data_IF_622136059584
#
_entry.id   IF_622136059584
#
_cell.length_a   1.000
_cell.length_b   1.000
_cell.length_c   1.000
_cell.angle_alpha   90.00
_cell.angle_beta   90.00
_cell.angle_gamma   90.00
#
_symmetry.space_group_name_H-M   'P 1'
#
loop_
_entity.id
_entity.type
_entity.pdbx_description
1 polymer ?
#
# COMPACT_ATOMS: atom_id res chain seq x y z
N UNK A 1 -31.50 -34.16 -71.23
CA UNK A 1 -32.15 -33.80 -70.45
C UNK A 1 -30.94 -33.29 -69.43
N UNK A 2 -30.57 -31.80 -69.37
CA UNK A 2 -29.89 -31.49 -68.89
C UNK A 2 -29.82 -30.50 -67.27
N UNK A 3 -28.97 -31.52 -66.49
CA UNK A 3 -29.38 -30.79 -64.93
C UNK A 3 -28.79 -29.52 -64.94
N UNK A 4 -28.78 -28.52 -64.33
CA UNK A 4 -28.35 -27.37 -64.03
C UNK A 4 -28.04 -27.36 -62.53
N UNK A 5 -26.63 -27.61 -61.85
CA UNK A 5 -26.73 -27.68 -60.89
C UNK A 5 -26.22 -25.92 -60.32
N UNK A 6 -27.33 -25.83 -59.20
CA UNK A 6 -27.01 -24.06 -58.92
C UNK A 6 -26.05 -23.74 -57.38
N UNK A 7 -24.89 -23.88 -57.53
CA UNK A 7 -23.98 -23.57 -56.86
C UNK A 7 -24.36 -22.03 -55.97
N UNK A 8 -24.93 -22.21 -54.49
CA UNK A 8 -25.12 -21.18 -53.78
C UNK A 8 -23.86 -20.76 -52.84
N UNK A 9 -23.10 -20.21 -53.17
CA UNK A 9 -22.02 -19.29 -52.84
C UNK A 9 -22.48 -18.90 -50.88
N UNK A 10 -22.02 -19.02 -49.64
CA UNK A 10 -22.42 -18.55 -48.42
C UNK A 10 -21.26 -17.72 -48.18
N UNK A 11 -21.13 -16.26 -48.38
CA UNK A 11 -20.31 -15.49 -47.52
C UNK A 11 -20.84 -15.19 -46.04
N UNK A 12 -19.87 -16.07 -45.71
CA UNK A 12 -19.53 -15.80 -43.79
C UNK A 12 -18.88 -14.23 -44.23
N UNK A 13 -19.67 -13.19 -43.28
CA UNK A 13 -19.53 -11.86 -43.02
C UNK A 13 -18.27 -12.36 -41.44
N UNK A 14 -17.39 -12.05 -41.77
CA UNK A 14 -16.16 -12.17 -40.31
C UNK A 14 -16.35 -10.86 -39.44
N UNK A 15 -17.29 -10.57 -38.55
CA UNK A 15 -17.49 -9.01 -37.47
C UNK A 15 -15.92 -9.89 -36.79
N UNK A 16 -15.12 -8.95 -37.23
CA UNK A 16 -13.42 -8.47 -36.50
C UNK A 16 -14.13 -7.39 -35.23
N UNK A 17 -14.63 -8.32 -34.04
CA UNK A 17 -14.51 -7.71 -32.88
C UNK A 17 -13.21 -6.74 -32.93
N UNK A 18 -12.95 -5.82 -33.15
CA UNK A 18 -11.37 -5.06 -32.39
C UNK A 18 -11.95 -4.75 -30.90
N UNK A 19 -11.96 -6.02 -30.24
CA UNK A 19 -11.57 -5.07 -28.56
C UNK A 19 -10.24 -3.73 -28.71
N UNK A 20 -10.42 -3.45 -28.93
CA UNK A 20 -9.74 -1.85 -28.01
C UNK A 20 -9.47 -2.18 -26.58
N UNK A 21 -8.44 -2.71 -26.35
CA UNK A 21 -7.48 -3.17 -25.06
C UNK A 21 -8.02 -1.30 -24.30
N UNK A 22 -8.22 -1.57 -23.64
CA UNK A 22 -8.23 -0.15 -22.67
C UNK A 22 -6.68 0.27 -22.17
N UNK A 23 -6.53 1.52 -22.74
CA UNK A 23 -5.19 1.75 -22.15
C UNK A 23 -4.69 2.19 -20.73
N UNK A 24 -4.14 1.65 -19.52
CA UNK A 24 -3.74 1.75 -18.62
C UNK A 24 -3.90 3.21 -18.17
N UNK A 25 -4.46 3.60 -17.12
CA UNK A 25 -4.48 4.97 -16.81
C UNK A 25 -3.00 5.54 -16.70
N UNK A 26 -2.72 6.63 -16.41
CA UNK A 26 -1.20 6.81 -16.15
C UNK A 26 -1.60 7.93 -15.14
N UNK A 27 -0.14 7.93 -14.53
CA UNK A 27 0.38 8.26 -12.97
C UNK A 27 -0.49 9.90 -13.17
N UNK A 28 -0.65 10.35 -13.64
CA UNK A 28 -1.13 11.75 -13.51
C UNK A 28 -2.66 11.69 -13.79
N UNK A 29 -3.32 10.97 -14.81
CA UNK A 29 -4.52 10.55 -14.32
C UNK A 29 -5.44 10.12 -12.91
N UNK A 30 -4.37 9.30 -12.16
CA UNK A 30 -4.72 8.89 -10.82
C UNK A 30 -4.59 9.99 -10.08
N UNK A 31 -3.61 10.63 -9.75
CA UNK A 31 -3.55 11.67 -9.31
C UNK A 31 -3.97 12.93 -9.50
N UNK A 32 -4.55 13.07 -10.57
CA UNK A 32 -5.93 14.30 -11.15
C UNK A 32 -7.43 13.93 -10.38
N UNK A 33 -7.53 12.61 -10.56
CA UNK A 33 -8.55 11.56 -9.80
C UNK A 33 -8.62 11.50 -8.19
N UNK A 34 -7.23 11.35 -7.48
CA UNK A 34 -7.18 11.52 -5.87
C UNK A 34 -7.98 13.48 -6.02
N UNK A 35 -7.06 13.87 -6.37
CA UNK A 35 -7.47 15.75 -6.41
C UNK A 35 -8.68 16.08 -6.67
N UNK A 36 -9.59 14.81 -7.87
CA UNK A 36 -11.13 15.47 -7.60
C UNK A 36 -12.02 14.93 -6.63
N UNK A 37 -11.09 13.54 -5.87
CA UNK A 37 -12.09 13.51 -4.93
C UNK A 37 -12.06 13.42 -3.80
N UNK A 38 -10.27 14.62 -3.53
CA UNK A 38 -10.58 15.34 -1.76
C UNK A 38 -10.05 16.75 -1.71
N UNK A 39 -9.83 16.96 -3.07
CA UNK A 39 -9.69 18.62 -3.35
C UNK A 39 -8.33 19.08 -3.23
N UNK A 40 -7.77 19.74 -3.91
CA UNK A 40 -6.24 20.35 -3.98
C UNK A 40 -6.09 21.07 -2.64
N UNK A 41 -5.15 20.47 -2.10
CA UNK A 41 -4.30 20.69 -0.81
C UNK A 41 -2.74 21.49 -1.27
N UNK A 42 -2.27 22.71 -1.30
CA UNK A 42 -1.11 23.03 -1.37
C UNK A 42 -0.05 22.78 -0.95
N UNK A 43 0.81 22.11 -0.88
CA UNK A 43 2.36 21.43 -0.42
C UNK A 43 1.80 20.37 0.49
N UNK A 44 0.63 19.68 0.23
CA UNK A 44 0.21 18.30 0.82
C UNK A 44 0.29 17.25 0.09
N UNK A 45 0.01 15.88 0.32
CA UNK A 45 0.14 14.97 -0.40
C UNK A 45 -1.62 14.72 -1.01
N UNK A 46 -1.12 14.02 -2.04
CA UNK A 46 -2.61 14.21 -2.67
C UNK A 46 -3.65 12.77 -2.36
N UNK A 47 -2.70 11.77 -1.51
CA UNK A 47 -3.19 10.45 -0.49
C UNK A 47 -2.23 10.50 0.67
N UNK A 48 -2.59 9.94 1.30
CA UNK A 48 -2.17 10.16 3.02
C UNK A 48 -2.01 11.10 3.62
N UNK A 49 -2.53 12.54 3.23
CA UNK A 49 -2.65 13.58 3.91
C UNK A 49 -2.03 13.98 4.92
N UNK A 50 -3.32 13.13 5.84
CA UNK A 50 -2.18 13.18 7.16
C UNK A 50 -1.63 12.22 8.01
N UNK A 51 -0.84 12.55 8.83
CA UNK A 51 0.27 11.63 9.39
C UNK A 51 0.99 12.25 10.27
N UNK A 52 2.15 11.51 11.00
CA UNK A 52 3.10 11.67 12.40
C UNK A 52 4.63 11.08 11.39
N UNK A 53 5.35 11.71 11.80
CA UNK A 53 6.57 11.36 11.93
C UNK A 53 7.36 10.59 12.78
N UNK A 54 7.81 9.55 12.64
CA UNK A 54 8.79 8.77 13.49
C UNK A 54 9.73 8.69 13.14
N UNK A 55 11.09 8.99 14.24
CA UNK A 55 12.21 8.35 14.47
C UNK A 55 12.88 7.12 15.22
N UNK A 56 13.77 6.16 14.90
CA UNK A 56 14.61 5.32 15.82
C UNK A 56 15.23 4.22 14.98
N UNK A 57 15.18 2.99 14.92
CA UNK A 57 16.05 1.99 14.40
C UNK A 57 15.45 0.64 14.24
N UNK A 58 16.27 0.14 13.44
CA UNK A 58 15.91 -1.78 12.66
C UNK A 58 17.07 -2.40 13.03
N UNK A 59 16.99 -3.71 13.76
CA UNK A 59 17.80 -4.85 13.83
C UNK A 59 17.59 -5.94 12.95
N UNK A 60 17.91 -6.19 11.84
CA UNK A 60 17.26 -7.29 11.15
C UNK A 60 18.41 -8.56 11.71
N UNK A 61 17.89 -9.51 11.68
CA UNK A 61 17.99 -10.92 12.13
C UNK A 61 19.27 -11.48 11.20
N UNK A 62 20.26 -11.66 11.72
CA UNK A 62 21.03 -12.06 10.89
C UNK A 62 20.85 -13.29 9.69
N UNK A 63 19.70 -14.59 9.82
CA UNK A 63 19.65 -15.76 9.87
C UNK A 63 19.06 -15.08 8.10
N UNK A 64 17.88 -14.33 8.16
CA UNK A 64 17.43 -13.73 6.88
C UNK A 64 18.70 -13.66 5.65
N UNK A 65 20.28 -13.40 6.09
CA UNK A 65 21.10 -13.73 4.80
C UNK A 65 20.73 -14.52 4.41
N UNK A 66 20.37 -15.54 4.54
CA UNK A 66 20.54 -17.37 3.91
C UNK A 66 19.28 -17.02 2.50
N UNK A 67 18.54 -15.76 2.53
CA UNK A 67 17.78 -15.54 1.48
C UNK A 67 17.81 -14.22 0.86
N UNK A 68 19.27 -13.11 1.69
CA UNK A 68 18.74 -12.10 0.42
C UNK A 68 20.27 -11.52 1.37
N UNK A 69 20.99 -10.52 0.35
CA UNK A 69 22.36 -10.33 0.96
C UNK A 69 22.21 -8.77 1.28
N UNK A 70 21.28 -8.46 1.40
CA UNK A 70 20.87 -7.03 1.90
C UNK A 70 21.57 -6.83 3.45
N UNK A 71 22.18 -5.26 3.48
CA UNK A 71 23.04 -4.86 4.61
C UNK A 71 21.68 -4.89 5.83
N UNK A 72 20.45 -4.25 5.22
CA UNK A 72 19.24 -4.47 6.04
C UNK A 72 19.31 -5.46 7.20
N UNK A 73 19.63 -6.86 7.08
CA UNK A 73 19.49 -7.83 7.84
C UNK A 73 20.81 -8.09 8.86
N UNK A 74 21.94 -7.13 8.18
CA UNK A 74 23.63 -7.63 8.86
C UNK A 74 23.43 -7.69 10.40
N UNK A 75 22.46 -7.78 11.17
CA UNK A 75 22.56 -7.91 12.47
C UNK A 75 22.85 -6.15 13.44
N UNK A 76 23.49 -5.04 12.35
CA UNK A 76 23.41 -3.68 12.54
C UNK A 76 22.54 -3.19 13.08
N UNK A 77 22.70 -1.88 13.74
CA UNK A 77 21.88 -1.04 14.32
C UNK A 77 21.36 -0.10 12.97
N UNK A 78 20.74 -0.01 12.66
CA UNK A 78 20.00 0.86 10.97
C UNK A 78 19.04 1.82 11.00
N UNK A 79 19.56 3.38 11.04
CA UNK A 79 18.73 4.16 11.56
C UNK A 79 17.97 4.16 10.47
N UNK A 80 16.28 4.96 11.13
CA UNK A 80 14.96 4.51 10.54
C UNK A 80 14.16 6.54 10.87
N UNK A 81 14.05 6.79 9.93
CA UNK A 81 12.84 7.91 9.33
C UNK A 81 11.93 6.92 8.87
N UNK A 82 10.50 7.39 9.58
CA UNK A 82 9.15 6.79 9.19
C UNK A 82 7.86 8.02 9.16
N UNK A 83 6.93 7.64 8.89
CA UNK A 83 5.80 7.86 8.77
C UNK A 83 4.49 7.22 8.80
N UNK A 84 3.72 6.94 9.97
CA UNK A 84 2.52 6.92 9.77
C UNK A 84 1.59 7.77 9.46
N UNK A 85 0.31 6.98 9.05
CA UNK A 85 -0.61 8.18 7.75
C UNK A 85 -2.08 7.54 7.71
N UNK A 86 -3.04 7.83 7.47
CA UNK A 86 -4.22 7.70 7.09
C UNK A 86 -4.55 7.78 5.52
N UNK A 87 -5.33 6.72 5.05
CA UNK A 87 -5.36 7.00 3.39
C UNK A 87 -6.38 7.94 3.34
N UNK A 88 -6.23 8.58 2.34
CA UNK A 88 -7.34 9.29 1.87
C UNK A 88 -6.65 10.97 1.48
N UNK A 89 -7.27 12.11 0.83
CA UNK A 89 -6.48 13.20 0.51
C UNK A 89 -7.49 14.36 1.54
N UNK A 90 -8.59 14.18 2.39
CA UNK A 90 -9.00 14.93 3.19
C UNK A 90 -8.34 15.08 4.69
N UNK A 91 -7.98 16.33 4.28
CA UNK A 91 -7.34 16.88 5.92
C UNK A 91 -8.36 16.81 7.24
N UNK A 92 -9.57 16.97 7.00
CA UNK A 92 -10.34 16.67 8.26
C UNK A 92 -11.04 15.74 8.39
N UNK A 93 -10.03 14.47 8.21
CA UNK A 93 -10.49 13.00 8.44
C UNK A 93 -10.20 12.30 10.00
N UNK A 94 -11.11 12.07 10.63
CA UNK A 94 -11.05 11.48 11.96
C UNK A 94 -9.99 10.70 11.84
N UNK A 95 -9.38 10.14 12.65
CA UNK A 95 -8.70 8.73 13.24
C UNK A 95 -9.29 7.44 13.07
N UNK A 96 -10.82 7.62 13.60
CA UNK A 96 -11.36 6.91 13.90
C UNK A 96 -12.38 6.03 12.91
N UNK A 97 -12.13 7.09 11.45
CA UNK A 97 -12.49 6.45 9.67
C UNK A 97 -12.45 4.81 9.53
N UNK A 98 -13.14 4.22 8.72
CA UNK A 98 -12.59 2.94 8.76
C UNK A 98 -11.83 3.17 7.09
N UNK A 99 -10.70 3.49 7.50
CA UNK A 99 -9.73 3.64 6.08
C UNK A 99 -8.62 3.03 5.98
N UNK A 100 -7.54 2.73 5.50
CA UNK A 100 -6.31 1.96 5.82
C UNK A 100 -5.70 2.99 6.53
N UNK A 101 -4.44 2.57 7.47
CA UNK A 101 -3.04 3.28 8.07
C UNK A 101 -2.26 2.50 7.07
N UNK A 102 -1.17 3.68 7.15
CA UNK A 102 0.10 3.15 6.10
C UNK A 102 1.12 3.98 7.40
N UNK A 103 2.10 2.76 7.41
CA UNK A 103 3.51 3.11 7.70
C UNK A 103 4.50 3.05 6.90
N UNK A 104 4.98 3.78 6.19
CA UNK A 104 6.30 4.08 5.56
C UNK A 104 7.76 4.39 6.42
N UNK A 105 8.98 3.52 6.04
CA UNK A 105 9.67 3.77 6.40
C UNK A 105 11.23 3.94 5.24
N UNK A 106 12.26 4.62 5.78
CA UNK A 106 13.37 4.88 5.11
C UNK A 106 14.52 4.52 6.00
N UNK A 107 15.27 3.62 5.56
CA UNK A 107 16.62 2.89 6.13
C UNK A 107 17.63 3.61 5.92
N UNK A 108 18.40 4.04 6.61
CA UNK A 108 19.67 4.79 6.32
C UNK A 108 20.84 3.45 6.49
N UNK A 109 21.05 3.04 5.17
CA UNK A 109 22.44 2.18 5.27
C UNK A 109 23.78 2.93 4.76
N UNK A 110 24.47 1.32 5.14
CA UNK A 110 26.48 1.73 4.75
C UNK A 110 26.29 2.62 3.68
N UNK A 111 27.32 2.99 3.27
CA UNK A 111 27.95 3.62 2.03
C UNK A 111 26.61 4.74 1.17
N UNK A 112 25.88 5.72 2.36
CA UNK A 112 24.40 6.17 1.92
C UNK A 112 23.79 5.87 1.36
N UNK A 113 23.59 4.60 1.08
CA UNK A 113 22.21 3.54 0.37
C UNK A 113 20.98 4.13 1.49
N UNK A 114 19.84 3.71 0.69
CA UNK A 114 18.88 3.59 1.19
C UNK A 114 17.85 2.89 0.86
N UNK A 115 17.29 2.55 1.74
CA UNK A 115 15.80 1.50 1.76
C UNK A 115 14.74 2.03 2.10
N UNK A 116 13.33 1.60 1.55
CA UNK A 116 12.14 2.59 1.91
C UNK A 116 11.11 1.17 2.07
N UNK A 117 10.59 1.10 2.94
CA UNK A 117 9.15 -0.33 3.50
C UNK A 117 8.11 0.95 3.28
N UNK A 118 7.19 0.72 2.12
CA UNK A 118 5.64 1.38 1.86
C UNK A 118 4.44 0.25 2.35
N UNK A 119 3.70 0.39 3.28
CA UNK A 119 3.24 -0.27 3.90
C UNK A 119 1.61 -0.19 4.26
N UNK A 120 1.03 -0.97 4.59
CA UNK A 120 -0.74 -0.81 4.88
C UNK A 120 -1.38 -1.28 6.10
N UNK A 121 -1.80 -1.29 6.76
CA UNK A 121 -2.57 -2.01 8.16
C UNK A 121 -3.13 -2.91 7.15
N UNK A 122 -3.53 -3.44 6.21
CA UNK A 122 -4.07 -4.67 5.56
C UNK A 122 -3.21 -5.47 4.57
N UNK A 123 -4.01 -6.67 4.59
CA UNK A 123 -2.80 -7.81 4.01
C UNK A 123 -2.79 -7.63 2.28
N UNK A 124 -4.12 -7.19 2.34
CA UNK A 124 -4.63 -7.01 0.56
C UNK A 124 -4.55 -5.29 0.03
N UNK A 125 -4.28 -5.80 -1.57
CA UNK A 125 -4.69 -4.31 -1.86
C UNK A 125 -6.20 -4.70 -2.45
N UNK A 126 -6.79 -3.36 -2.64
CA UNK A 126 -8.20 -3.42 -3.45
C UNK A 126 -8.22 -2.89 -4.56
N UNK A 127 -7.36 -3.55 -5.45
CA UNK A 127 -7.26 -3.76 -7.13
C UNK A 127 -5.56 -4.69 -7.32
N UNK A 128 -5.97 -5.09 -8.36
CA UNK A 128 -5.09 -5.85 -8.93
C UNK A 128 -4.31 -5.44 -10.11
N UNK A 129 -4.78 -4.06 -10.42
CA UNK A 129 -4.20 -3.28 -11.75
C UNK A 129 -4.51 -1.83 -11.46
N UNK A 130 -3.82 -1.50 -12.01
CA UNK A 130 -3.82 0.39 -12.32
C UNK A 130 -5.23 0.65 -12.58
N UNK A 131 -5.73 -0.10 -13.71
CA UNK A 131 -7.11 0.28 -14.28
C UNK A 131 -8.39 0.08 -13.12
N UNK A 132 -8.39 -0.91 -12.26
CA UNK A 132 -9.25 -1.52 -11.36
C UNK A 132 -8.87 -0.34 -10.13
N UNK A 133 -7.48 0.13 -9.97
CA UNK A 133 -7.56 1.14 -8.78
C UNK A 133 -8.42 2.53 -9.44
N UNK A 134 -7.80 2.69 -10.59
CA UNK A 134 -8.52 3.86 -11.24
C UNK A 134 -9.99 3.77 -11.11
N UNK A 135 -10.67 3.00 -11.35
CA UNK A 135 -11.77 3.04 -11.89
C UNK A 135 -12.72 2.52 -10.55
N UNK A 136 -11.98 2.58 -9.25
CA UNK A 136 -12.25 2.39 -7.73
C UNK A 136 -12.25 3.99 -7.67
N UNK A 137 -11.55 5.13 -8.13
CA UNK A 137 -11.34 6.36 -7.61
C UNK A 137 -12.65 6.80 -8.49
N UNK A 138 -12.88 6.63 -9.42
CA UNK A 138 -14.01 7.12 -10.40
C UNK A 138 -15.23 6.55 -9.80
N UNK A 139 -15.31 5.33 -9.21
CA UNK A 139 -16.74 5.05 -8.67
C UNK A 139 -17.09 5.74 -6.95
N UNK A 140 -16.47 6.58 -6.39
CA UNK A 140 -16.53 7.10 -5.40
C UNK A 140 -16.19 8.36 -5.53
N UNK A 141 -16.39 9.08 -6.97
CA UNK A 141 -16.82 10.59 -7.27
C UNK A 141 -17.36 11.26 -6.69
N UNK A 142 -17.98 11.79 -5.91
CA UNK A 142 -19.33 13.23 -5.49
C UNK A 142 -20.12 13.43 -7.24
N UNK A 143 -21.27 12.80 -7.28
CA UNK A 143 -22.36 13.13 -8.38
C UNK A 143 -22.35 14.71 -7.93
N UNK A 144 -22.44 15.67 -9.23
CA UNK A 144 -22.38 17.27 -9.22
C UNK A 144 -24.08 17.46 -8.41
N UNK A 145 -25.08 16.87 -8.65
CA UNK A 145 -26.35 16.99 -8.41
C UNK A 145 -26.38 16.98 -6.71
N UNK A 146 -25.87 15.66 -5.85
CA UNK A 146 -25.77 15.46 -5.00
C UNK A 146 -24.91 15.63 -3.96
N UNK A 147 -23.61 16.12 -4.69
CA UNK A 147 -22.30 16.16 -3.60
C UNK A 147 -22.04 14.81 -2.75
N UNK A 148 -22.29 13.63 -2.90
CA UNK A 148 -22.24 12.49 -2.43
C UNK A 148 -21.90 11.12 -3.73
N UNK A 149 -21.23 9.95 -3.66
CA UNK A 149 -21.20 8.99 -4.75
C UNK A 149 -22.59 8.72 -5.20
N UNK A 150 -22.22 7.94 -6.23
CA UNK A 150 -23.46 7.29 -6.56
C UNK A 150 -23.79 5.83 -6.38
N UNK A 151 -24.47 5.63 -5.86
CA UNK A 151 -24.60 4.20 -5.27
C UNK A 151 -24.48 2.90 -6.11
N UNK A 152 -25.32 3.11 -7.65
CA UNK A 152 -25.04 2.35 -8.63
C UNK A 152 -24.19 2.64 -9.17
N UNK A 153 -22.64 3.16 -9.60
CA UNK A 153 -21.67 3.74 -9.75
C UNK A 153 -20.77 2.30 -9.09
N UNK A 154 -21.25 2.79 -7.61
CA UNK A 154 -20.42 2.17 -6.43
C UNK A 154 -20.81 0.48 -6.72
N UNK A 155 -22.02 0.18 -7.09
CA UNK A 155 -22.81 -1.14 -7.34
C UNK A 155 -21.75 -1.74 -8.02
N UNK A 156 -22.24 -1.42 -9.28
CA UNK A 156 -21.54 -1.58 -10.65
C UNK A 156 -19.91 -2.13 -10.72
N UNK A 157 -19.05 -0.90 -9.85
CA UNK A 157 -17.60 -1.37 -9.65
C UNK A 157 -17.71 -2.55 -8.78
N UNK A 158 -18.16 -2.98 -7.74
CA UNK A 158 -18.23 -4.10 -7.22
C UNK A 158 -18.83 -5.42 -7.47
N UNK A 159 -19.67 -5.67 -8.48
CA UNK A 159 -19.96 -6.49 -9.76
C UNK A 159 -18.73 -6.78 -10.64
N UNK A 160 -18.11 -5.49 -11.42
CA UNK A 160 -17.43 -6.09 -12.07
C UNK A 160 -16.17 -6.07 -11.83
N UNK A 161 -15.62 -5.76 -10.78
CA UNK A 161 -14.50 -5.56 -10.05
C UNK A 161 -14.22 -6.62 -8.95
N UNK A 162 -14.20 -8.16 -9.16
CA UNK A 162 -14.35 -8.78 -7.74
C UNK A 162 -13.07 -8.99 -7.37
N UNK A 163 -11.33 -7.91 -8.11
CA UNK A 163 -10.39 -8.55 -6.90
C UNK A 163 -10.33 -7.36 -6.11
N UNK A 164 -11.49 -6.36 -6.31
CA UNK A 164 -11.75 -5.69 -4.97
C UNK A 164 -12.26 -6.04 -3.79
N UNK A 165 -12.61 -7.31 -3.78
CA UNK A 165 -13.93 -7.71 -2.56
C UNK A 165 -13.02 -8.52 -1.45
N UNK A 166 -11.42 -8.68 -1.50
CA UNK A 166 -10.94 -9.48 -0.33
C UNK A 166 -11.05 -8.08 0.53
N UNK A 167 -9.75 -6.85 -0.18
CA UNK A 167 -10.44 -5.76 0.99
C UNK A 167 -10.94 -5.46 1.67
N UNK A 168 -12.39 -5.37 0.60
CA UNK A 168 -13.88 -4.87 1.10
C UNK A 168 -14.18 -5.79 2.45
N UNK A 169 -14.30 -6.92 1.97
CA UNK A 169 -14.66 -8.34 3.40
C UNK A 169 -13.70 -7.78 4.41
N UNK A 170 -12.26 -7.43 4.62
CA UNK A 170 -11.80 -7.23 5.54
C UNK A 170 -11.80 -5.97 6.22
N UNK A 171 -11.69 -4.50 5.88
CA UNK A 171 -12.08 -3.50 6.14
C UNK A 171 -13.63 -3.19 6.86
N UNK A 172 -14.37 -4.32 6.55
CA UNK A 172 -15.92 -4.34 7.15
C UNK A 172 -16.05 -4.94 8.94
N UNK A 173 -14.62 -6.06 8.57
CA UNK A 173 -14.41 -6.96 9.64
C UNK A 173 -13.77 -5.82 10.77
N UNK A 174 -13.04 -5.29 9.82
CA UNK A 174 -11.88 -4.83 11.52
C UNK A 174 -11.98 -3.26 11.45
N UNK A 175 -12.12 -2.93 12.49
CA UNK A 175 -12.61 -1.42 13.19
C UNK A 175 -11.60 -0.72 13.09
N UNK A 176 -11.00 0.42 13.30
CA UNK A 176 -10.07 1.30 12.97
C UNK A 176 -9.38 0.78 14.84
N UNK A 177 -7.54 0.91 14.81
CA UNK A 177 -7.23 0.26 16.03
C UNK A 177 -7.04 1.54 17.18
N UNK A 178 -6.62 1.38 18.28
CA UNK A 178 -7.12 1.86 19.16
C UNK A 178 -5.61 3.11 19.41
N UNK A 179 -4.51 2.33 19.09
CA UNK A 179 -3.50 2.78 19.05
C UNK A 179 -2.50 2.82 17.40
N UNK A 180 -1.42 3.26 16.95
CA UNK A 180 -0.77 2.80 15.75
C UNK A 180 0.59 1.72 16.56
N UNK A 181 0.61 1.87 18.25
CA UNK A 181 1.72 0.94 18.78
C UNK A 181 0.84 -0.47 18.63
N UNK A 182 -0.73 -0.95 17.89
CA UNK A 182 -1.74 -1.71 18.17
C UNK A 182 -2.19 -1.99 16.72
N UNK A 183 -1.37 -1.97 15.78
CA UNK A 183 -1.66 -1.76 14.56
C UNK A 183 -0.30 -2.92 13.79
N UNK A 184 -0.80 -4.22 12.77
CA UNK A 184 -0.15 -4.67 11.81
C UNK A 184 0.31 -3.96 10.65
N UNK A 185 1.63 -4.16 9.99
CA UNK A 185 1.37 -3.18 9.11
C UNK A 185 2.41 -4.24 7.81
N UNK A 186 1.27 -4.09 6.76
CA UNK A 186 2.16 -5.88 5.69
C UNK A 186 2.41 -4.43 4.64
N UNK A 187 3.47 -5.82 3.90
CA UNK A 187 4.25 -5.61 2.69
C UNK A 187 2.69 -5.30 1.49
N UNK A 188 1.57 -5.85 1.77
CA UNK A 188 0.67 -5.75 0.43
C UNK A 188 1.33 -6.61 -0.97
N UNK A 189 2.16 -6.23 -1.35
CA UNK A 189 3.24 -6.74 -2.41
C UNK A 189 4.18 -7.98 -2.23
N UNK A 190 4.47 -8.72 -3.46
CA UNK A 190 5.58 -9.78 -3.19
C UNK A 190 6.91 -9.30 -3.66
N UNK A 191 7.50 -9.32 -2.52
CA UNK A 191 9.20 -9.18 -3.41
C UNK A 191 10.11 -10.47 -3.66
N UNK A 192 11.19 -9.78 -4.49
CA UNK A 192 12.35 -11.21 -4.45
C UNK A 192 13.55 -10.79 -3.48
N UNK A 193 13.89 -11.58 -2.50
CA UNK A 193 15.00 -11.63 -2.04
C UNK A 193 15.99 -12.24 -2.69
N UNK A 194 17.13 -11.79 -2.85
CA UNK A 194 18.28 -12.34 -3.91
C UNK A 194 19.71 -12.78 -2.79
N UNK A 195 20.34 -13.89 -2.25
CA UNK A 195 21.35 -13.90 -1.56
C UNK A 195 22.42 -14.03 -1.98
N UNK A 196 23.22 -14.17 -1.21
CA UNK A 196 25.10 -13.65 -1.91
C UNK A 196 25.31 -14.51 -2.96
N UNK A 197 24.49 -16.15 -2.86
CA UNK A 197 24.60 -16.97 -4.31
C UNK A 197 23.93 -16.68 -5.64
N UNK A 198 23.19 -14.99 -5.34
CA UNK A 198 22.41 -14.93 -6.73
C UNK A 198 21.24 -15.76 -6.90
N UNK A 199 20.71 -16.38 -6.06
CA UNK A 199 19.58 -17.33 -5.61
C UNK A 199 18.43 -16.34 -5.06
N UNK A 200 17.10 -16.34 -5.69
CA UNK A 200 16.02 -15.56 -5.49
C UNK A 200 15.09 -16.23 -4.67
N UNK A 201 14.23 -15.64 -3.90
CA UNK A 201 13.41 -15.70 -2.84
C UNK A 201 12.43 -15.27 -2.84
N UNK A 202 10.88 -15.85 -3.03
CA UNK A 202 10.07 -14.87 -2.89
C UNK A 202 9.53 -14.28 -1.70
N UNK A 203 9.29 -13.15 -1.13
CA UNK A 203 8.42 -12.94 -0.01
C UNK A 203 7.55 -11.76 -0.08
N UNK A 204 6.95 -12.09 1.18
CA UNK A 204 5.75 -10.91 1.78
C UNK A 204 6.85 -10.49 2.93
N UNK A 205 6.46 -9.63 4.03
CA UNK A 205 6.47 -9.15 5.13
C UNK A 205 5.22 -8.95 5.62
N UNK A 206 4.98 -8.48 7.32
CA UNK A 206 4.51 -7.72 7.97
C UNK A 206 4.90 -7.56 9.22
N UNK A 207 4.70 -6.06 10.09
CA UNK A 207 5.13 -5.88 11.25
C UNK A 207 4.55 -6.12 12.26
N UNK A 208 4.25 -6.81 12.93
CA UNK A 208 3.36 -7.17 14.45
C UNK A 208 3.98 -6.70 15.65
N UNK A 209 2.41 -5.41 16.11
CA UNK A 209 3.33 -4.91 17.25
C UNK A 209 3.86 -6.05 18.29
N UNK A 210 4.70 -5.30 19.11
CA UNK A 210 4.79 -6.13 20.82
C UNK A 210 3.64 -5.75 21.66
N UNK A 211 2.96 -5.01 21.56
CA UNK A 211 1.87 -4.88 22.50
C UNK A 211 0.57 -5.41 21.72
N UNK A 212 0.55 -6.28 21.40
CA UNK A 212 -0.55 -6.94 20.16
C UNK A 212 -1.69 -5.90 19.68
N UNK A 213 -2.56 -6.64 19.07
CA UNK A 213 -3.30 -6.16 17.74
C UNK A 213 -4.36 -5.57 18.79
N UNK A 214 -5.04 -4.36 18.67
CA UNK A 214 -6.11 -4.03 19.54
C UNK A 214 -7.17 -2.96 18.47
N UNK A 215 -8.51 -3.07 18.66
CA UNK A 215 -9.32 -2.34 17.81
C UNK A 215 -10.32 -1.82 18.78
N UNK A 216 -10.95 -0.82 18.10
CA UNK A 216 -11.89 0.17 18.84
C UNK A 216 -13.23 -0.21 18.70
N UNK A 217 -13.82 -0.56 19.50
CA UNK A 217 -14.79 -1.29 19.16
C UNK A 217 -16.42 0.02 18.56
N UNK A 218 -17.41 -0.48 18.33
CA UNK A 218 -18.43 0.68 17.09
C UNK A 218 -18.72 1.39 18.62
N UNK A 219 -18.87 1.06 19.70
CA UNK A 219 -19.31 2.74 20.72
C UNK A 219 -17.99 3.53 20.43
N UNK A 220 -16.89 2.76 20.64
CA UNK A 220 -15.55 3.79 20.92
C UNK A 220 -15.24 4.58 19.49
N UNK A 221 -15.26 4.03 18.47
CA UNK A 221 -15.10 5.12 17.45
C UNK A 221 -16.13 6.25 17.48
N UNK A 222 -17.59 6.14 17.98
CA UNK A 222 -18.29 7.21 17.98
C UNK A 222 -17.86 8.28 18.51
N UNK A 223 -16.80 8.33 19.61
CA UNK A 223 -16.14 9.27 21.31
C UNK A 223 -14.96 9.46 20.87
N UNK A 224 -14.26 8.76 20.23
CA UNK A 224 -12.71 9.33 20.45
C UNK A 224 -12.44 10.36 19.30
N UNK A 225 -11.44 10.83 20.11
CA UNK A 225 -10.95 12.63 19.78
C UNK A 225 -10.68 12.54 17.79
N UNK A 226 -10.68 13.47 17.16
CA UNK A 226 -10.17 13.40 16.20
C UNK A 226 -8.72 13.00 15.66
N UNK A 227 -7.83 13.35 16.50
CA UNK A 227 -6.74 13.23 16.13
C UNK A 227 -5.87 12.08 17.51
N UNK A 228 -6.82 11.50 17.83
CA UNK A 228 -6.26 10.66 19.37
C UNK A 228 -4.75 9.27 18.80
N UNK A 229 -4.50 9.05 17.52
CA UNK A 229 -3.75 8.57 17.27
C UNK A 229 -2.35 8.79 17.36
N UNK A 230 -2.13 9.86 16.69
CA UNK A 230 -0.88 10.95 17.08
C UNK A 230 -0.84 11.46 18.21
N UNK A 231 -1.81 11.89 19.07
CA UNK A 231 -1.61 12.16 20.61
C UNK A 231 -0.87 10.77 21.41
N UNK A 232 -1.41 9.96 21.15
CA UNK A 232 -1.25 8.46 21.42
C UNK A 232 0.13 8.01 21.64
N UNK A 233 0.70 8.18 20.34
CA UNK A 233 2.04 7.84 20.00
C UNK A 233 2.85 8.36 20.01
N UNK A 234 2.83 9.60 20.44
CA UNK A 234 3.42 10.77 20.34
C UNK A 234 4.23 10.96 22.29
N UNK A 235 2.96 10.55 22.85
CA UNK A 235 2.55 10.23 24.30
C UNK A 235 3.39 9.01 24.84
N UNK A 236 3.65 7.77 23.88
CA UNK A 236 3.74 6.44 24.36
C UNK A 236 5.38 6.66 23.94
N UNK A 237 6.16 7.58 23.12
CA UNK A 237 7.18 7.38 22.42
C UNK A 237 8.23 8.31 23.32
N UNK A 238 7.22 8.91 24.43
CA UNK A 238 7.74 9.90 25.55
C UNK A 238 8.10 8.92 26.98
N UNK A 239 7.29 7.98 26.91
CA UNK A 239 7.39 7.08 28.22
C UNK A 239 8.25 5.86 27.67
N UNK A 240 8.49 5.41 26.64
CA UNK A 240 9.55 4.69 26.36
C UNK A 240 9.62 4.13 24.53
N UNK A 241 10.28 3.22 24.22
CA UNK A 241 10.16 2.87 22.94
C UNK A 241 9.17 1.83 22.57
N UNK A 242 8.37 2.60 21.07
CA UNK A 242 7.42 1.46 21.08
C UNK A 242 7.87 0.44 19.49
N UNK A 243 8.09 -0.93 19.77
CA UNK A 243 8.37 -1.75 18.68
C UNK A 243 7.28 -2.88 18.04
N UNK A 244 7.85 -3.55 17.03
CA UNK A 244 7.03 -4.18 15.94
C UNK A 244 8.87 -5.17 15.29
N UNK A 245 7.94 -6.32 15.32
CA UNK A 245 8.20 -7.86 15.01
C UNK A 245 8.38 -7.62 13.71
N UNK A 246 9.32 -7.61 12.42
CA UNK A 246 8.84 -8.08 11.06
C UNK A 246 9.09 -9.40 11.15
N UNK A 247 8.05 -9.80 10.63
CA UNK A 247 7.76 -10.84 10.47
C UNK A 247 7.82 -11.58 8.35
N UNK A 248 8.67 -12.43 8.33
CA UNK A 248 8.87 -12.55 6.40
C UNK A 248 8.58 -14.02 6.49
N UNK A 249 7.76 -14.08 5.08
CA UNK A 249 6.54 -14.93 4.93
C UNK A 249 7.43 -15.39 3.61
N UNK A 250 7.91 -16.61 3.54
CA UNK A 250 8.67 -17.45 2.35
C UNK A 250 7.68 -18.20 1.49
N UNK A 251 7.73 -17.27 0.41
CA UNK A 251 7.18 -17.73 -0.95
C UNK A 251 7.15 -19.17 -1.64
N UNK A 252 6.74 -19.82 -2.39
CA UNK A 252 7.13 -20.76 -3.28
C UNK A 252 7.15 -20.33 -4.48
N UNK A 253 7.21 -21.03 -5.37
CA UNK A 253 7.28 -20.63 -7.16
C UNK A 253 5.66 -20.59 -8.25
N UNK A 254 4.92 -21.58 -6.98
CA UNK A 254 3.55 -21.65 -7.58
C UNK A 254 2.32 -20.27 -6.81
N UNK A 255 3.60 -19.37 -6.08
CA UNK A 255 2.38 -18.42 -5.24
C UNK A 255 2.13 -17.48 -6.34
N UNK A 256 0.88 -16.56 -6.14
CA UNK A 256 1.07 -15.69 -7.11
C UNK A 256 1.28 -14.21 -6.88
N UNK A 257 2.37 -13.64 -7.54
CA UNK A 257 3.73 -12.56 -7.43
C UNK A 257 3.05 -11.58 -8.11
N UNK A 258 2.06 -11.09 -8.75
CA UNK A 258 1.92 -9.87 -9.46
C UNK A 258 0.61 -9.63 -9.51
N UNK A 259 -0.20 -9.87 -8.50
CA UNK A 259 -1.52 -9.59 -8.00
C UNK A 259 -1.59 -9.98 -6.55
N UNK A 260 -1.51 -8.34 -6.01
CA UNK A 260 -2.00 -7.89 -4.42
C UNK A 260 -3.20 -8.14 -3.62
N UNK A 261 -4.10 -8.65 -4.74
CA UNK A 261 -4.95 -9.16 -4.27
C UNK A 261 -5.63 -10.26 -3.49
N UNK A 262 -4.39 -11.04 -3.48
CA UNK A 262 -4.09 -12.66 -3.21
C UNK A 262 -4.05 -12.60 -1.90
N UNK A 263 -4.37 -13.45 -1.16
CA UNK A 263 -3.47 -13.93 0.26
C UNK A 263 -2.63 -15.01 -0.68
N UNK A 264 -1.40 -15.03 0.21
CA UNK A 264 -1.11 -16.36 0.13
C UNK A 264 -1.41 -17.31 1.02
N UNK A 265 -1.60 -18.73 0.50
CA UNK A 265 -1.67 -19.61 1.41
C UNK A 265 -1.07 -20.07 3.15
N UNK A 266 -2.18 -19.75 4.07
CA UNK A 266 -1.77 -19.51 5.26
C UNK A 266 0.15 -20.34 5.85
N UNK A 267 -0.01 -21.59 5.74
CA UNK A 267 0.88 -22.42 5.79
C UNK A 267 2.40 -22.61 5.37
N UNK A 268 2.31 -20.98 4.50
CA UNK A 268 3.38 -20.73 4.41
C UNK A 268 4.61 -20.29 5.46
N UNK A 269 5.77 -20.93 5.28
CA UNK A 269 6.64 -20.75 6.59
C UNK A 269 7.10 -19.45 6.85
N UNK A 270 6.82 -18.92 8.30
CA UNK A 270 6.78 -17.44 8.62
C UNK A 270 8.34 -17.52 9.30
N UNK A 271 9.09 -16.71 9.30
CA UNK A 271 10.53 -16.55 10.44
C UNK A 271 10.23 -14.84 10.98
N UNK A 272 11.09 -14.30 12.04
CA UNK A 272 11.03 -13.36 12.98
C UNK A 272 11.97 -12.99 11.78
N UNK A 273 12.21 -11.32 11.10
CA UNK A 273 13.40 -11.05 10.45
C UNK A 273 13.98 -9.61 10.74
N UNK A 274 13.37 -9.13 12.04
CA UNK A 274 14.19 -8.31 12.73
C UNK A 274 12.85 -7.38 13.57
N UNK A 275 13.27 -6.84 14.17
CA UNK A 275 12.64 -5.75 15.56
C UNK A 275 13.03 -4.11 14.73
N UNK A 276 11.50 -3.50 14.55
CA UNK A 276 11.88 -1.96 14.19
C UNK A 276 11.37 -1.39 15.75
N UNK A 277 11.74 -0.54 16.18
CA UNK A 277 12.55 -0.01 17.91
C UNK A 277 11.96 1.18 17.24
N UNK A 278 10.78 2.11 17.49
CA UNK A 278 10.54 3.58 17.12
C UNK A 278 10.56 4.34 18.94
N UNK A 279 11.88 5.29 18.72
CA UNK A 279 11.65 6.18 19.99
C UNK A 279 11.08 7.70 20.26
N UNK A 280 10.76 8.14 18.57
CA UNK A 280 10.52 9.51 18.97
C UNK A 280 9.29 9.54 18.14
N UNK A 281 7.60 10.32 18.28
CA UNK A 281 6.92 10.94 17.19
C UNK A 281 6.69 12.04 17.43
N UNK A 282 6.65 12.77 16.39
CA UNK A 282 6.21 14.42 15.99
C UNK A 282 5.59 14.27 14.90
N UNK A 283 4.56 15.80 15.28
CA UNK A 283 3.82 16.07 14.18
C UNK A 283 4.37 16.71 12.88
N UNK A 284 3.92 15.62 11.40
CA UNK A 284 4.83 15.91 10.55
C UNK A 284 5.26 17.24 9.56
N UNK A 285 4.40 18.22 10.03
CA UNK A 285 4.59 19.55 9.99
C UNK A 285 6.19 20.20 10.06
N UNK A 286 7.11 20.70 9.16
CA UNK A 286 8.27 21.08 9.20
C UNK A 286 9.18 19.88 10.01
N UNK A 287 8.62 18.57 10.11
CA UNK A 287 9.71 17.52 10.35
C UNK A 287 10.31 16.57 9.39
N UNK A 288 11.33 15.84 9.48
CA UNK A 288 12.39 15.31 8.38
C UNK A 288 11.11 14.48 7.19
N UNK A 289 10.20 13.60 8.13
CA UNK A 289 9.74 12.70 7.25
C UNK A 289 8.69 13.41 6.03
N UNK A 290 8.43 14.73 6.10
CA UNK A 290 7.72 15.25 5.24
C UNK A 290 8.40 15.70 4.04
N UNK A 291 9.87 15.71 3.58
CA UNK A 291 10.46 15.79 2.63
C UNK A 291 10.20 14.64 2.15
N UNK A 292 10.20 13.41 2.92
CA UNK A 292 10.81 12.29 1.98
C UNK A 292 9.29 11.55 1.13
N UNK A 293 9.52 11.22 0.08
CA UNK A 293 8.98 10.85 -1.07
C UNK A 293 9.25 9.23 -0.66
N UNK A 294 8.67 8.29 -0.31
CA UNK A 294 8.67 7.03 0.64
C UNK A 294 8.05 5.69 -0.47
N UNK A 295 9.00 5.91 -1.90
CA UNK A 295 9.15 5.12 -3.12
C UNK A 295 9.20 3.78 -2.94
N UNK A 296 8.53 2.64 -2.61
CA UNK A 296 8.70 1.33 -2.65
C UNK A 296 9.59 0.61 -3.13
N UNK A 297 9.84 1.33 -4.38
CA UNK A 297 10.98 0.94 -5.45
C UNK A 297 12.57 1.69 -5.03
N UNK A 298 12.43 2.01 -3.99
CA UNK A 298 13.76 2.20 -3.43
C UNK A 298 13.99 1.44 -2.72
N UNK A 299 14.94 1.00 -3.59
CA UNK A 299 15.16 -1.06 -2.56
C UNK A 299 17.18 -0.70 -2.67
N UNK A 300 17.44 -1.01 -1.69
CA UNK A 300 18.81 -2.05 -1.33
C UNK A 300 19.00 -3.35 -2.46
N UNK A 301 20.48 -3.36 -2.75
CA UNK A 301 20.68 -4.73 -3.07
C UNK A 301 20.23 -5.69 -2.01
N UNK A 302 20.15 -6.99 -2.94
CA UNK A 302 19.56 -8.23 -2.63
C UNK A 302 18.23 -8.00 -2.49
N UNK A 303 17.31 -6.86 -2.52
CA UNK A 303 16.13 -6.85 -2.62
C UNK A 303 15.15 -5.88 -3.93
N UNK A 304 14.77 -6.84 -4.63
CA UNK A 304 14.01 -6.47 -5.89
C UNK A 304 12.31 -6.31 -5.77
N UNK A 305 11.59 -5.99 -7.03
CA UNK A 305 10.70 -5.65 -6.90
C UNK A 305 10.16 -7.18 -7.83
N UNK A 306 8.89 -7.53 -8.17
CA UNK A 306 7.93 -8.46 -8.85
C UNK A 306 7.34 -7.49 -10.31
N UNK A 307 7.13 -8.01 -11.25
CA UNK A 307 6.23 -7.54 -12.17
C UNK A 307 4.91 -7.51 -11.97
N UNK A 308 4.54 -7.35 -10.50
CA UNK A 308 3.28 -6.79 -9.98
C UNK A 308 2.77 -5.15 -10.53
N UNK A 309 1.80 -4.65 -11.39
CA UNK A 309 1.51 -3.67 -12.07
C UNK A 309 1.17 -2.98 -11.02
N UNK A 310 0.43 -3.14 -10.28
CA UNK A 310 0.50 -2.15 -8.82
C UNK A 310 1.81 -1.42 -8.76
N UNK A 311 2.65 -2.50 -7.96
CA UNK A 311 3.91 -2.18 -7.29
C UNK A 311 4.88 -0.95 -8.37
N UNK A 312 4.76 -1.50 -9.79
CA UNK A 312 5.32 -1.00 -10.73
C UNK A 312 4.60 0.50 -10.93
N UNK A 313 3.52 0.32 -11.11
CA UNK A 313 2.16 1.92 -11.24
C UNK A 313 2.78 2.93 -9.74
N UNK A 314 3.14 2.40 -8.67
CA UNK A 314 3.53 3.15 -7.52
C UNK A 314 4.67 4.35 -7.22
N UNK A 315 5.64 4.12 -7.99
CA UNK A 315 6.31 4.86 -8.18
C UNK A 315 6.06 6.53 -9.32
N UNK A 316 5.99 5.70 -10.46
CA UNK A 316 5.57 6.93 -11.24
C UNK A 316 4.27 7.94 -10.35
N UNK A 317 3.46 7.52 -9.73
CA UNK A 317 2.33 8.13 -8.96
C UNK A 317 2.62 9.07 -8.03
N UNK A 318 4.12 8.00 -7.25
CA UNK A 318 4.32 8.75 -6.04
C UNK A 318 5.17 9.97 -7.01
N UNK A 319 5.70 10.18 -7.77
CA UNK A 319 6.56 11.17 -8.36
C UNK A 319 5.56 12.21 -8.93
N UNK A 320 4.64 12.14 -9.58
CA UNK A 320 3.91 13.33 -9.83
C UNK A 320 3.36 13.80 -8.84
N UNK A 321 2.70 12.51 -7.99
CA UNK A 321 2.13 13.62 -6.53
C UNK A 321 3.01 14.58 -5.68
N UNK A 322 4.77 13.71 -5.61
CA UNK A 322 5.89 14.86 -5.07
C UNK A 322 6.03 16.43 -5.82
N UNK A 323 6.19 15.96 -6.70
CA UNK A 323 6.35 17.23 -7.84
C UNK A 323 5.04 18.59 -7.17
N UNK A 324 3.74 17.87 -7.70
CA UNK A 324 2.89 18.70 -7.44
C UNK A 324 3.05 19.05 -6.03
N UNK A 325 3.08 18.66 -4.99
CA UNK A 325 3.25 19.02 -3.92
C UNK A 325 4.62 19.89 -3.27
N UNK A 326 5.47 19.90 -4.01
CA UNK A 326 6.70 20.75 -3.80
C UNK A 326 6.12 22.00 -4.76
N UNK A 327 5.70 22.11 -6.11
CA UNK A 327 5.49 23.50 -6.61
C UNK A 327 4.12 23.69 -6.11
N UNK A 328 3.19 23.35 -4.95
CA UNK A 328 1.98 23.59 -4.58
C UNK A 328 0.94 24.00 -5.38
N UNK A 329 1.06 23.16 -6.33
CA UNK A 329 0.09 23.10 -7.53
C UNK A 329 -0.86 21.56 -7.22
#
# INVERSE_FOLDING_TARGET
MNSKILSVAMAAVFCTFNATAQQAPTADQVVSALEKLSGVHPGERRNHILGICVGGSFVGTKDVQAFTRSALFSGATIPVIGRFSLAGGNPKAPDATKNPRGLALQFKLPGNSIHHFTMLNVPVFGAATPQTFYNALLSNMADPATGKPDPEKQKQFRETHPDAKPLGEFMAKNNPPVSYANIDFFSIHTFKFINANNQTTLVRWHFVPEDGVKRLTDAEMGTMPARFLDDDLIAKTKKGPVRWNMMLTIGQDSDVQTNPTIYWPAERKTIQAGVLTLTSATLQKGADCEKINFDPLVMADGIAPTDDPILQFRSPSYAASFVKRLTGN
#
